data_IF_926022934346
#
_entry.id   IF_926022934346
#
_cell.length_a   1.000
_cell.length_b   1.000
_cell.length_c   1.000
_cell.angle_alpha   90.00
_cell.angle_beta   90.00
_cell.angle_gamma   90.00
#
_symmetry.space_group_name_H-M   'P 1'
#
loop_
_entity.id
_entity.type
_entity.pdbx_description
1 polymer ?
#
# COMPACT_ATOMS: atom_id res chain seq x y z
N UNK A 1 -2.63 26.48 -11.33
CA UNK A 1 -3.42 26.04 -11.43
C UNK A 1 -2.95 24.90 -10.46
N UNK A 2 -3.45 24.64 -9.31
CA UNK A 2 -3.06 23.24 -8.54
C UNK A 2 -3.67 22.55 -8.68
N UNK A 3 -2.74 21.18 -9.69
CA UNK A 3 -3.62 19.90 -10.00
C UNK A 3 -3.97 19.33 -8.54
N UNK A 4 -5.38 18.45 -8.44
CA UNK A 4 -5.54 18.29 -7.53
C UNK A 4 -4.67 17.03 -7.56
N UNK A 5 -3.73 16.56 -6.77
CA UNK A 5 -2.54 15.25 -5.93
C UNK A 5 -3.87 13.87 -6.18
N UNK A 6 -3.05 13.28 -7.08
CA UNK A 6 -3.84 11.73 -6.89
C UNK A 6 -4.51 11.28 -5.43
N UNK A 7 -5.41 11.19 -5.48
CA UNK A 7 -5.88 10.84 -4.23
C UNK A 7 -5.22 9.30 -3.72
N UNK A 8 -4.24 8.45 -3.46
CA UNK A 8 -3.72 7.14 -2.54
C UNK A 8 -4.91 7.01 -1.91
N UNK A 9 -5.13 5.48 -1.87
CA UNK A 9 -6.03 4.79 -0.61
C UNK A 9 -4.70 4.00 -0.14
N UNK A 10 -5.24 3.36 1.00
CA UNK A 10 -4.35 2.73 1.34
C UNK A 10 -5.32 1.41 1.77
N UNK A 11 -4.18 0.14 1.31
CA UNK A 11 -4.51 -1.40 1.08
C UNK A 11 -3.79 -2.06 1.83
N UNK A 12 -4.16 -3.53 2.61
CA UNK A 12 -3.49 -4.65 3.31
C UNK A 12 -2.62 -5.01 2.58
N UNK A 13 -1.23 -5.10 2.87
CA UNK A 13 -0.28 -6.18 2.22
C UNK A 13 -0.74 -7.72 2.08
N UNK A 14 -1.25 -8.48 1.23
CA UNK A 14 -1.60 -10.05 1.57
C UNK A 14 -0.48 -10.65 1.14
N UNK A 15 0.58 -10.32 0.15
CA UNK A 15 1.69 -11.17 -0.07
C UNK A 15 2.49 -9.92 -0.83
N UNK A 16 3.76 -10.62 -0.63
CA UNK A 16 4.90 -10.36 -0.97
C UNK A 16 5.31 -9.25 -2.96
N UNK A 17 5.12 -8.28 -3.32
CA UNK A 17 5.56 -7.85 -4.25
C UNK A 17 6.24 -7.00 -4.70
N UNK A 18 6.57 -6.52 -6.01
CA UNK A 18 7.51 -5.63 -6.23
C UNK A 18 6.62 -3.91 -6.89
N UNK A 19 7.04 -2.74 -6.12
CA UNK A 19 6.03 -1.94 -6.62
C UNK A 19 7.22 -0.56 -6.83
N UNK A 20 6.82 -0.27 -8.12
CA UNK A 20 8.03 0.79 -8.97
C UNK A 20 9.65 0.90 -8.80
N UNK A 21 9.96 -0.85 -8.47
CA UNK A 21 11.56 -1.36 -8.15
C UNK A 21 11.45 -1.51 -6.67
N UNK A 22 10.94 -1.09 -5.42
CA UNK A 22 10.86 -1.63 -4.28
C UNK A 22 10.06 -3.04 -3.79
N UNK A 23 10.54 -3.79 -3.27
CA UNK A 23 9.84 -4.70 -2.35
C UNK A 23 9.09 -4.41 -1.63
N UNK A 24 7.43 -4.56 -1.47
CA UNK A 24 6.86 -4.56 -0.43
C UNK A 24 5.98 -5.46 -0.07
N UNK A 25 6.43 -5.57 1.28
CA UNK A 25 6.15 -6.79 2.09
C UNK A 25 4.78 -6.85 3.08
N UNK A 26 4.59 -8.27 3.78
CA UNK A 26 3.22 -7.91 4.16
C UNK A 26 3.73 -7.14 6.04
N UNK A 27 4.54 -7.75 6.17
CA UNK A 27 5.45 -7.35 7.05
C UNK A 27 4.91 -5.39 7.62
N UNK A 28 5.02 -4.73 6.51
CA UNK A 28 4.51 -3.11 6.64
C UNK A 28 3.00 -3.04 6.72
N UNK A 29 2.32 -4.19 7.11
CA UNK A 29 1.04 -4.12 6.93
C UNK A 29 0.22 -3.79 5.69
N UNK A 30 0.42 -2.47 5.07
CA UNK A 30 -0.13 -1.45 4.26
C UNK A 30 0.77 -0.84 3.37
N UNK A 31 0.17 -0.49 2.67
CA UNK A 31 0.66 -0.01 1.39
C UNK A 31 -0.63 1.22 0.76
N UNK A 32 0.37 2.96 0.46
CA UNK A 32 -0.41 3.56 -0.51
C UNK A 32 -0.45 3.40 -1.99
N UNK A 33 -1.52 3.03 -2.37
CA UNK A 33 -1.37 2.85 -4.21
C UNK A 33 -2.60 3.99 -4.45
N UNK A 34 -2.01 4.17 -6.07
CA UNK A 34 -3.15 4.58 -6.85
C UNK A 34 -3.91 3.82 -7.10
N UNK A 35 -5.23 3.85 -7.36
CA UNK A 35 -5.83 3.08 -7.99
C UNK A 35 -6.08 2.93 -9.08
N UNK A 36 -5.08 2.89 -9.77
CA UNK A 36 -4.59 2.26 -11.43
C UNK A 36 -3.77 1.50 -11.09
N UNK A 37 -3.04 1.25 -9.88
CA UNK A 37 -1.70 0.61 -9.57
C UNK A 37 -2.59 -0.48 -8.92
N UNK A 38 -3.75 -0.59 -8.28
CA UNK A 38 -4.32 -1.57 -7.32
C UNK A 38 -5.49 -2.75 -8.12
N UNK A 39 -5.19 -2.00 -9.23
CA UNK A 39 -6.25 -3.21 -10.36
C UNK A 39 -5.91 -4.56 -10.20
N UNK A 40 -4.61 -4.76 -10.85
CA UNK A 40 -3.56 -5.78 -11.10
C UNK A 40 -3.51 -6.50 -9.59
N UNK A 41 -2.62 -5.93 -8.59
CA UNK A 41 -2.67 -5.91 -7.36
C UNK A 41 -3.63 -6.93 -6.47
N UNK A 42 -4.71 -6.32 -6.89
CA UNK A 42 -6.25 -7.21 -6.18
C UNK A 42 -6.41 -8.20 -6.58
N UNK A 43 -6.34 -8.15 -8.44
CA UNK A 43 -6.55 -9.12 -8.76
C UNK A 43 -5.54 -10.69 -8.52
N UNK A 44 -4.49 -10.48 -8.62
CA UNK A 44 -3.44 -11.53 -8.10
C UNK A 44 -3.19 -11.65 -6.75
N UNK A 45 -4.36 -11.04 -5.79
CA UNK A 45 -4.94 -11.42 -4.78
C UNK A 45 -3.00 -11.15 -3.84
N UNK A 46 -2.44 -9.88 -4.22
CA UNK A 46 -1.31 -9.71 -3.42
C UNK A 46 -1.46 -8.38 -2.43
N UNK A 47 -2.87 -7.43 -2.43
CA UNK A 47 -3.46 -6.72 -1.79
C UNK A 47 -4.72 -7.02 -1.60
N UNK A 48 -5.25 -6.63 -0.13
CA UNK A 48 -6.45 -6.57 0.13
C UNK A 48 -7.46 -5.46 -0.64
N UNK A 49 -8.81 -5.13 0.07
CA UNK A 49 -9.47 -4.05 -0.67
C UNK A 49 -9.23 -2.98 -0.38
N UNK A 50 -9.68 -1.69 -0.41
CA UNK A 50 -9.34 -0.46 -0.17
C UNK A 50 -9.83 -0.34 1.85
N UNK A 51 -8.41 0.13 2.09
CA UNK A 51 -9.38 0.81 3.84
C UNK A 51 -9.80 1.97 3.42
N UNK A 52 -10.10 3.07 3.47
CA UNK A 52 -10.86 4.28 3.82
C UNK A 52 -9.99 4.68 5.03
N UNK A 53 -9.18 5.69 4.96
CA UNK A 53 -7.86 6.14 5.73
C UNK A 53 -8.77 6.69 6.80
N UNK A 54 -9.62 5.78 7.82
CA UNK A 54 -9.83 6.70 9.02
C UNK A 54 -9.11 5.50 10.37
N UNK A 55 -8.21 5.69 10.65
CA UNK A 55 -7.32 5.12 11.65
C UNK A 55 -6.49 4.15 11.11
N UNK A 56 -5.36 4.23 11.07
CA UNK A 56 -4.19 3.29 11.79
C UNK A 56 -2.83 3.91 11.43
N UNK A 57 -2.62 4.71 12.84
CA UNK A 57 -1.34 4.85 13.53
C UNK A 57 -0.48 3.78 13.31
N UNK A 58 0.64 4.12 12.99
CA UNK A 58 2.37 3.03 13.89
C UNK A 58 2.58 2.09 13.38
N UNK A 59 3.57 2.51 12.26
CA UNK A 59 4.60 0.95 12.87
C UNK A 59 5.94 2.08 12.75
N UNK A 60 6.62 2.32 13.28
CA UNK A 60 7.58 1.98 14.04
C UNK A 60 8.72 1.29 13.69
N UNK A 61 9.63 1.89 13.21
CA UNK A 61 11.14 1.71 13.35
C UNK A 61 10.94 -0.26 13.84
N UNK A 62 11.84 -0.89 12.95
CA UNK A 62 13.07 -2.02 13.75
C UNK A 62 13.58 -2.45 12.52
N UNK A 63 14.45 -2.62 12.25
CA UNK A 63 16.05 -3.52 12.02
C UNK A 63 16.85 -2.88 11.76
N UNK A 64 18.35 -2.87 12.62
CA UNK A 64 18.68 -3.43 14.18
C UNK A 64 19.46 -4.71 13.39
N UNK A 65 20.78 -4.22 13.23
CA UNK A 65 21.87 -4.87 13.66
C UNK A 65 23.50 -3.91 13.96
#
# INVERSE_FOLDING_TARGET
MKKPKPKTLEYPIIKEFRLNGRWVSPSEKTVHLMPMQTAFLLQNGKIGPAIEAKVSSKSTEQEGK
#
